data_IF_355768874476
#
_entry.id   IF_355768874476
#
_cell.length_a   1.000
_cell.length_b   1.000
_cell.length_c   1.000
_cell.angle_alpha   90.00
_cell.angle_beta   90.00
_cell.angle_gamma   90.00
#
_symmetry.space_group_name_H-M   'P 1'
#
loop_
_entity.id
_entity.type
_entity.pdbx_description
1 polymer ?
#
# COMPACT_ATOMS: atom_id res chain seq x y z
N UNK A 1 -20.08 26.96 7.36
CA UNK A 1 -18.63 26.57 8.56
C UNK A 1 -18.45 25.65 8.70
N UNK A 2 -17.65 24.86 7.56
CA UNK A 2 -17.10 23.44 7.69
C UNK A 2 -16.10 23.43 8.97
N UNK A 3 -16.39 22.71 9.83
CA UNK A 3 -14.85 22.17 11.17
C UNK A 3 -14.31 21.42 10.03
N UNK A 4 -13.14 21.97 10.02
CA UNK A 4 -11.72 21.19 9.22
C UNK A 4 -11.77 20.07 10.49
N UNK A 5 -12.59 19.58 10.42
CA UNK A 5 -12.16 17.96 11.73
C UNK A 5 -11.01 17.55 10.44
N UNK A 6 -9.42 17.67 11.33
CA UNK A 6 -8.50 16.73 10.97
C UNK A 6 -8.60 15.66 11.28
N UNK A 7 -8.52 14.65 10.36
CA UNK A 7 -8.48 13.36 10.87
C UNK A 7 -7.39 12.59 12.15
N UNK A 8 -8.32 11.94 13.01
CA UNK A 8 -7.32 11.78 13.78
C UNK A 8 -5.96 10.90 13.28
N UNK A 9 -5.05 11.05 14.22
CA UNK A 9 -3.92 10.60 13.68
C UNK A 9 -4.10 8.86 13.72
N UNK A 10 -3.54 7.79 12.84
CA UNK A 10 -3.34 6.40 12.85
C UNK A 10 -1.84 6.23 13.53
N UNK A 11 -2.30 5.07 14.33
CA UNK A 11 -1.03 4.78 14.74
C UNK A 11 -1.09 3.12 13.83
N UNK A 12 0.56 2.54 14.01
CA UNK A 12 0.30 0.97 13.37
C UNK A 12 1.34 0.61 14.88
N UNK A 13 0.77 -1.02 15.13
CA UNK A 13 1.45 -1.25 15.95
C UNK A 13 2.32 -0.36 17.08
N UNK A 14 3.17 -1.16 17.45
CA UNK A 14 4.30 -0.53 18.74
C UNK A 14 5.10 1.06 18.21
N UNK A 15 5.36 1.14 16.82
CA UNK A 15 6.11 2.20 16.78
C UNK A 15 5.64 3.80 16.52
N UNK A 16 6.38 4.20 17.18
CA UNK A 16 5.95 5.28 18.13
C UNK A 16 5.74 6.69 16.66
N UNK A 17 4.74 6.60 16.08
CA UNK A 17 4.88 7.70 14.54
C UNK A 17 3.67 8.17 14.92
N UNK A 18 3.20 8.90 14.77
CA UNK A 18 1.34 9.56 14.57
C UNK A 18 1.43 9.47 13.02
N UNK A 19 0.36 9.03 12.10
CA UNK A 19 0.58 8.66 10.58
C UNK A 19 -0.91 9.78 10.42
N UNK A 20 -0.58 10.64 9.50
CA UNK A 20 -1.89 10.94 8.43
C UNK A 20 -2.79 9.79 8.52
N UNK A 21 -3.97 9.64 8.25
CA UNK A 21 -4.70 8.55 7.41
C UNK A 21 -4.49 8.39 6.12
N UNK A 22 -3.36 8.62 5.54
CA UNK A 22 -2.80 8.65 3.88
C UNK A 22 -1.56 8.29 3.80
N UNK A 23 -1.18 7.25 2.83
CA UNK A 23 0.32 6.95 2.61
C UNK A 23 0.47 7.16 1.09
N UNK A 24 2.05 7.87 1.09
CA UNK A 24 2.53 7.56 -0.21
C UNK A 24 2.88 6.12 -0.75
N UNK A 25 1.92 5.63 -1.90
CA UNK A 25 2.61 4.79 -2.47
C UNK A 25 3.11 4.56 -3.37
N UNK A 26 4.56 3.78 -4.02
CA UNK A 26 5.45 3.87 -4.40
C UNK A 26 5.59 2.66 -5.99
N UNK A 27 4.50 2.18 -6.09
CA UNK A 27 4.15 1.18 -7.05
C UNK A 27 5.17 1.82 -8.49
N UNK A 28 4.50 2.68 -8.72
CA UNK A 28 5.23 3.73 -10.42
C UNK A 28 6.60 4.11 -10.15
N UNK A 29 7.25 4.26 -8.97
CA UNK A 29 8.55 4.12 -8.82
C UNK A 29 9.43 3.30 -9.37
N UNK A 30 9.62 2.22 -10.68
CA UNK A 30 10.08 1.63 -11.12
C UNK A 30 11.21 1.77 -12.44
N UNK A 31 11.08 0.96 -13.40
CA UNK A 31 12.01 1.02 -14.36
C UNK A 31 12.68 1.66 -14.83
N UNK A 32 11.55 3.21 -15.12
CA UNK A 32 12.14 4.26 -15.76
C UNK A 32 12.40 5.42 -15.23
N UNK A 33 12.21 5.36 -14.02
CA UNK A 33 12.30 6.13 -12.10
C UNK A 33 13.96 6.79 -12.24
N UNK A 34 14.63 6.02 -13.03
CA UNK A 34 15.89 6.40 -13.38
C UNK A 34 16.65 7.20 -14.42
N UNK A 35 15.73 7.61 -14.82
CA UNK A 35 16.11 8.70 -15.70
C UNK A 35 15.85 9.67 -15.46
N UNK A 36 17.03 11.21 -15.18
CA UNK A 36 16.76 12.12 -14.90
C UNK A 36 16.01 13.05 -15.00
N UNK A 37 15.02 13.66 -15.60
CA UNK A 37 13.85 14.01 -15.59
C UNK A 37 12.51 13.21 -14.77
N UNK A 38 12.68 11.92 -15.09
CA UNK A 38 12.03 10.73 -13.84
C UNK A 38 12.17 11.47 -12.54
N UNK A 39 13.10 11.04 -12.40
CA UNK A 39 13.70 10.99 -10.91
C UNK A 39 13.41 12.54 -10.25
N UNK A 40 13.77 13.24 -10.66
CA UNK A 40 13.52 15.14 -10.17
C UNK A 40 12.38 15.01 -10.08
N UNK A 41 11.42 14.58 -10.83
CA UNK A 41 9.84 14.80 -10.64
C UNK A 41 9.23 13.48 -9.70
N UNK A 42 9.70 12.62 -9.30
CA UNK A 42 9.80 11.48 -8.18
C UNK A 42 10.42 11.96 -6.54
N UNK A 43 11.68 12.96 -6.67
CA UNK A 43 11.72 13.17 -5.97
C UNK A 43 10.95 14.67 -4.95
N UNK A 44 10.75 15.45 -6.29
CA UNK A 44 9.73 16.50 -5.43
C UNK A 44 8.38 16.03 -5.36
N UNK A 45 7.87 14.73 -6.12
CA UNK A 45 6.68 14.15 -5.10
C UNK A 45 6.57 13.75 -3.84
N UNK A 46 7.88 13.44 -3.60
CA UNK A 46 8.03 12.77 -2.38
C UNK A 46 8.09 14.38 -1.30
N UNK A 47 8.69 14.90 -2.19
CA UNK A 47 9.08 15.93 -0.97
C UNK A 47 7.37 16.82 -0.69
N UNK A 48 6.66 17.07 -1.77
CA UNK A 48 5.43 17.64 -1.73
C UNK A 48 5.13 16.93 -0.66
N UNK A 49 4.61 15.45 -0.36
CA UNK A 49 3.97 14.46 0.42
C UNK A 49 4.95 14.71 1.51
N UNK A 50 5.97 15.21 2.11
CA UNK A 50 6.32 15.69 3.41
C UNK A 50 5.91 16.88 3.95
N UNK A 51 6.11 17.98 2.26
CA UNK A 51 5.15 19.38 2.90
C UNK A 51 4.00 18.90 3.69
N UNK A 52 2.84 18.38 2.83
CA UNK A 52 1.64 18.63 3.51
C UNK A 52 1.21 16.64 4.35
N UNK A 53 2.39 16.77 4.92
CA UNK A 53 2.35 15.67 6.25
C UNK A 53 1.73 14.40 5.81
N UNK A 54 2.30 14.16 4.61
CA UNK A 54 2.25 12.46 4.61
C UNK A 54 3.11 11.86 4.40
N UNK A 55 3.78 10.93 5.73
CA UNK A 55 4.87 10.44 6.29
C UNK A 55 4.61 9.18 6.16
N UNK A 56 3.76 8.30 5.65
CA UNK A 56 3.88 7.16 5.89
C UNK A 56 4.75 6.86 4.17
N UNK A 57 5.46 6.26 3.87
CA UNK A 57 5.86 6.10 2.54
C UNK A 57 5.64 4.48 2.20
N UNK A 58 4.57 3.61 1.29
CA UNK A 58 4.85 2.33 1.18
C UNK A 58 5.53 1.86 -0.31
N UNK A 59 6.46 0.91 -0.21
CA UNK A 59 7.43 0.64 -1.27
C UNK A 59 7.82 -0.77 -1.32
N UNK A 60 8.03 -1.71 -1.87
CA UNK A 60 7.95 -2.91 -2.28
C UNK A 60 9.63 -2.94 -2.79
N UNK A 61 10.06 -4.33 -2.62
CA UNK A 61 10.99 -5.06 -3.70
C UNK A 61 10.66 -5.28 -5.11
N UNK A 62 9.13 -5.80 -5.28
CA UNK A 62 8.91 -6.01 -6.34
C UNK A 62 8.75 -4.54 -7.55
N UNK A 63 9.03 -2.99 -6.83
CA UNK A 63 8.74 -2.40 -7.66
C UNK A 63 9.62 -2.31 -8.55
N UNK A 64 9.63 -2.23 -9.31
CA UNK A 64 11.24 -1.97 -10.48
C UNK A 64 12.04 -2.89 -10.02
N UNK A 65 11.94 -3.90 -8.96
CA UNK A 65 13.03 -4.89 -8.55
C UNK A 65 14.17 -4.41 -7.99
N UNK A 66 13.28 -3.47 -6.95
CA UNK A 66 14.18 -3.38 -5.78
C UNK A 66 14.67 -1.86 -6.16
N UNK A 67 14.67 -1.14 -6.98
CA UNK A 67 14.80 0.48 -8.35
C UNK A 67 14.04 1.46 -7.05
N UNK A 68 12.80 1.09 -6.74
CA UNK A 68 11.83 1.72 -5.39
C UNK A 68 12.55 2.39 -4.36
N UNK A 69 12.60 0.85 -3.79
CA UNK A 69 13.47 1.08 -2.70
C UNK A 69 14.55 1.71 -2.59
N UNK A 70 15.59 1.73 -3.75
CA UNK A 70 16.70 2.63 -4.17
C UNK A 70 16.55 4.22 -4.32
N UNK A 71 15.69 4.20 -4.54
CA UNK A 71 14.64 5.69 -5.00
C UNK A 71 14.90 6.35 -3.95
N UNK A 72 13.80 5.79 -3.15
CA UNK A 72 13.52 6.52 -1.64
C UNK A 72 14.59 6.66 -0.49
N UNK A 73 15.41 5.23 -1.08
CA UNK A 73 16.54 5.51 0.03
C UNK A 73 17.25 6.55 0.26
N UNK A 74 17.90 7.05 -0.92
CA UNK A 74 18.54 8.12 -1.60
C UNK A 74 17.45 9.15 -0.96
N UNK A 75 16.31 9.54 -1.18
CA UNK A 75 15.74 10.28 -1.20
C UNK A 75 15.41 11.06 0.44
N UNK A 76 15.54 9.76 0.96
CA UNK A 76 15.30 9.61 2.58
C UNK A 76 17.02 10.06 3.21
N UNK A 77 18.02 10.48 2.41
CA UNK A 77 18.76 10.88 3.66
C UNK A 77 19.16 11.63 3.93
N UNK A 78 19.47 11.65 5.48
CA UNK A 78 19.27 13.44 6.35
C UNK A 78 17.66 13.42 6.92
N UNK A 79 16.54 12.93 6.06
CA UNK A 79 15.09 12.87 6.69
C UNK A 79 14.78 11.56 7.37
N UNK A 80 15.37 10.69 7.06
CA UNK A 80 14.65 8.80 7.29
C UNK A 80 13.92 9.17 8.66
N UNK A 81 13.88 9.86 9.65
CA UNK A 81 13.17 10.07 10.83
C UNK A 81 11.80 10.64 10.95
N UNK A 82 11.53 11.38 9.41
CA UNK A 82 10.66 12.26 9.51
C UNK A 82 9.49 11.24 8.75
N UNK A 83 9.59 9.91 8.25
CA UNK A 83 9.06 8.87 7.44
C UNK A 83 8.64 8.08 8.32
N UNK A 84 7.49 7.27 8.65
CA UNK A 84 7.20 6.34 8.60
C UNK A 84 7.44 5.25 7.28
N UNK A 85 8.31 4.20 7.12
CA UNK A 85 8.52 3.53 5.94
C UNK A 85 8.43 2.21 6.10
N UNK A 86 7.06 1.79 5.51
CA UNK A 86 6.71 0.40 4.71
C UNK A 86 7.03 -0.17 3.67
N UNK A 87 7.85 -1.59 3.91
CA UNK A 87 8.02 -2.45 2.26
C UNK A 87 7.55 -3.67 2.56
N UNK A 88 8.03 -4.21 1.38
CA UNK A 88 7.65 -5.99 1.59
C UNK A 88 7.88 -6.83 0.16
N UNK A 89 8.06 -7.87 0.96
CA UNK A 89 8.74 -8.91 -0.37
C UNK A 89 7.48 -9.66 -0.33
N UNK A 90 7.55 -10.29 -1.71
CA UNK A 90 6.92 -11.90 -2.31
C UNK A 90 8.09 -12.76 -2.72
N UNK A 91 8.19 -13.99 -1.43
CA UNK A 91 8.74 -15.41 -1.87
C UNK A 91 8.05 -16.36 -1.73
N UNK A 92 9.06 -17.33 -2.87
CA UNK A 92 8.17 -17.98 -3.18
C UNK A 92 8.03 -19.41 -2.55
N UNK A 93 9.49 -19.85 -1.73
CA UNK A 93 10.09 -20.97 -0.94
C UNK A 93 9.66 -20.04 0.40
N UNK A 94 9.17 -20.71 0.97
CA UNK A 94 8.63 -20.34 2.26
C UNK A 94 9.58 -20.52 3.83
N UNK A 95 11.12 -20.29 3.72
CA UNK A 95 12.43 -20.28 4.45
C UNK A 95 12.35 -18.82 5.18
N UNK A 96 12.44 -19.35 6.49
CA UNK A 96 12.60 -18.10 7.65
C UNK A 96 14.36 -17.12 7.24
N UNK A 97 15.02 -17.76 6.58
CA UNK A 97 16.47 -17.03 6.55
C UNK A 97 16.58 -16.64 5.01
N UNK A 98 15.71 -17.09 4.22
CA UNK A 98 15.22 -16.54 3.29
C UNK A 98 14.41 -14.92 3.18
N UNK A 99 12.94 -15.22 4.21
CA UNK A 99 12.66 -14.01 4.13
C UNK A 99 13.24 -12.91 4.90
N UNK A 100 14.11 -13.18 6.52
CA UNK A 100 15.42 -12.13 6.77
C UNK A 100 16.55 -12.11 5.85
N UNK A 101 17.08 -12.63 4.79
CA UNK A 101 18.00 -12.28 3.77
C UNK A 101 17.09 -11.11 2.96
N UNK A 102 16.21 -11.06 2.72
CA UNK A 102 15.09 -10.25 1.76
C UNK A 102 14.95 -8.84 2.68
N UNK A 103 14.53 -9.03 4.15
CA UNK A 103 14.54 -7.59 5.07
C UNK A 103 15.43 -6.82 4.63
N UNK A 104 16.81 -7.88 5.30
CA UNK A 104 18.79 -7.12 4.68
C UNK A 104 18.68 -6.55 3.76
N UNK A 105 18.41 -6.96 2.40
CA UNK A 105 18.73 -6.62 1.37
C UNK A 105 18.14 -5.48 0.99
N UNK A 106 16.63 -4.99 1.65
CA UNK A 106 15.77 -3.76 1.55
C UNK A 106 16.36 -2.64 2.61
N UNK A 107 16.85 -3.08 3.49
CA UNK A 107 17.49 -1.96 4.30
C UNK A 107 18.79 -0.91 3.58
N UNK A 108 19.42 -2.60 3.02
CA UNK A 108 20.57 -1.96 2.04
C UNK A 108 20.14 -1.26 0.97
N UNK A 109 19.28 -1.56 0.17
CA UNK A 109 18.48 -0.65 -1.19
C UNK A 109 17.97 0.84 -0.62
N UNK A 110 17.00 0.65 0.74
CA UNK A 110 16.26 2.00 1.61
C UNK A 110 17.81 2.87 2.52
N UNK A 111 19.28 2.37 2.54
CA UNK A 111 20.19 2.94 2.79
C UNK A 111 19.76 3.47 4.20
N UNK A 112 19.28 2.48 5.74
CA UNK A 112 18.60 2.91 6.65
C UNK A 112 18.96 1.34 7.63
N UNK A 113 18.76 1.67 8.80
CA UNK A 113 19.41 0.52 9.65
C UNK A 113 18.43 -0.05 10.35
N UNK A 114 17.06 0.27 10.18
CA UNK A 114 15.49 0.37 10.54
C UNK A 114 14.03 0.24 9.82
N UNK A 115 13.15 -0.27 9.19
CA UNK A 115 12.02 -0.37 8.54
C UNK A 115 11.28 -0.39 9.64
N UNK A 116 10.05 0.59 9.19
CA UNK A 116 8.59 1.17 10.72
C UNK A 116 8.41 -0.36 10.51
N UNK A 117 8.03 -0.89 9.20
CA UNK A 117 6.99 -1.77 9.15
C UNK A 117 7.29 -2.22 7.68
N UNK A 118 7.13 -4.08 7.58
CA UNK A 118 7.56 -4.94 6.74
C UNK A 118 6.08 -5.89 6.47
N UNK A 119 5.90 -5.91 5.29
CA UNK A 119 4.82 -6.87 4.94
C UNK A 119 5.53 -8.11 4.33
N UNK A 120 4.66 -9.58 4.77
CA UNK A 120 4.29 -10.85 3.21
C UNK A 120 3.92 -9.99 2.27
N UNK A 121 4.39 -9.68 1.21
CA UNK A 121 3.39 -9.02 -0.02
C UNK A 121 2.05 -10.11 -0.16
N UNK A 122 2.21 -11.15 -0.16
CA UNK A 122 0.93 -12.05 -0.90
C UNK A 122 1.55 -13.51 -0.10
N UNK A 123 0.06 -14.39 0.55
CA UNK A 123 0.73 -15.46 0.97
C UNK A 123 0.85 -16.54 -0.35
N UNK A 124 1.21 -17.56 0.15
CA UNK A 124 1.54 -18.99 -1.00
C UNK A 124 0.64 -19.88 -0.43
N UNK A 125 -0.77 -19.84 -1.32
CA UNK A 125 -1.92 -20.63 -1.36
C UNK A 125 -1.15 -22.05 -0.86
N UNK A 126 -2.00 -22.51 0.01
CA UNK A 126 -1.51 -24.55 -0.19
C UNK A 126 -0.45 -24.87 0.48
N UNK A 127 0.41 -23.50 0.83
CA UNK A 127 1.99 -23.60 1.42
C UNK A 127 2.01 -22.91 3.06
N UNK A 128 2.62 -23.55 3.81
CA UNK A 128 2.94 -23.09 5.40
C UNK A 128 3.63 -21.94 5.10
N UNK A 129 2.92 -21.05 5.49
CA UNK A 129 3.58 -19.54 5.36
C UNK A 129 4.18 -19.03 6.97
N UNK A 130 4.05 -19.82 8.21
CA UNK A 130 4.65 -19.68 8.78
C UNK A 130 6.43 -19.60 9.17
N UNK A 131 7.48 -20.45 8.25
CA UNK A 131 8.78 -19.58 7.72
C UNK A 131 8.35 -18.16 7.69
N UNK A 132 7.94 -17.64 6.71
CA UNK A 132 8.02 -16.32 6.94
C UNK A 132 7.87 -15.77 7.86
N UNK A 133 6.67 -15.98 7.99
CA UNK A 133 6.29 -14.71 9.77
C UNK A 133 7.62 -15.35 10.89
N UNK A 134 8.72 -16.65 10.83
CA UNK A 134 9.58 -16.70 11.46
C UNK A 134 10.49 -15.75 11.22
N UNK A 135 10.68 -15.59 10.14
CA UNK A 135 12.04 -15.15 9.18
C UNK A 135 11.90 -13.13 9.76
N UNK A 136 10.44 -12.53 9.80
CA UNK A 136 10.19 -11.40 10.53
C UNK A 136 10.25 -11.02 11.29
N UNK A 137 9.89 -12.10 12.53
CA UNK A 137 9.99 -11.80 14.10
C UNK A 137 11.42 -11.95 14.34
N UNK A 138 12.56 -12.50 13.57
CA UNK A 138 13.64 -12.66 13.94
C UNK A 138 14.52 -11.11 13.55
N UNK A 139 13.54 -10.37 12.58
CA UNK A 139 14.21 -9.21 11.76
C UNK A 139 13.57 -7.99 12.90
N UNK A 140 12.35 -8.53 13.59
CA UNK A 140 11.87 -7.36 14.42
C UNK A 140 12.29 -7.39 16.02
N UNK A 141 12.78 -8.90 16.42
CA UNK A 141 13.93 -9.00 17.51
C UNK A 141 15.30 -8.30 17.52
N UNK A 142 15.66 -8.24 16.26
CA UNK A 142 16.71 -7.75 15.88
C UNK A 142 16.49 -6.25 16.12
N UNK A 143 15.10 -4.98 15.69
CA UNK A 143 15.44 -3.80 15.82
C UNK A 143 15.61 -3.87 14.02
N UNK A 144 15.51 -4.45 13.25
CA UNK A 144 15.54 -4.15 11.81
C UNK A 144 14.33 -3.80 11.06
N UNK A 145 13.35 -4.37 11.80
CA UNK A 145 11.60 -4.20 11.54
C UNK A 145 11.08 -3.59 12.61
N UNK A 146 9.92 -2.68 13.29
CA UNK A 146 9.85 -2.07 13.88
C UNK A 146 8.35 -2.74 14.11
N UNK A 147 7.53 -2.95 13.04
CA UNK A 147 6.24 -3.49 13.09
C UNK A 147 6.01 -4.78 11.45
N UNK A 148 5.10 -6.01 11.84
CA UNK A 148 4.96 -6.66 11.00
C UNK A 148 3.71 -6.85 10.14
N UNK A 149 3.49 -6.78 9.37
CA UNK A 149 2.56 -6.64 8.33
C UNK A 149 1.87 -7.73 7.50
N UNK A 150 0.83 -7.88 7.14
CA UNK A 150 0.02 -8.81 6.02
C UNK A 150 -0.39 -8.25 4.90
N UNK A 151 -0.30 -8.97 3.67
CA UNK A 151 -0.90 -7.79 2.50
C UNK A 151 -1.66 -9.24 1.76
N UNK A 152 -2.82 -9.68 1.14
CA UNK A 152 -3.69 -10.11 0.74
C UNK A 152 -3.91 -11.59 1.26
N UNK A 153 -3.93 -11.38 2.12
CA UNK A 153 -4.26 -12.54 3.11
C UNK A 153 -5.95 -12.84 3.41
N UNK A 154 -6.09 -14.31 3.81
CA UNK A 154 -7.68 -14.71 3.98
C UNK A 154 -7.19 -15.03 5.85
N UNK A 155 -8.39 -14.54 6.28
CA UNK A 155 -8.71 -14.99 7.91
C UNK A 155 -7.78 -16.39 7.93
N UNK A 156 -7.80 -16.99 7.33
CA UNK A 156 -6.95 -18.72 7.37
C UNK A 156 -5.51 -18.77 7.42
N UNK A 157 -5.01 -17.42 6.34
CA UNK A 157 -4.01 -17.30 6.46
C UNK A 157 -3.33 -16.43 7.58
N UNK A 158 -3.81 -15.47 7.95
CA UNK A 158 -3.46 -14.53 9.10
C UNK A 158 -3.59 -15.81 10.46
N UNK A 159 -4.81 -16.55 10.54
CA UNK A 159 -4.54 -17.38 11.63
C UNK A 159 -3.21 -18.21 11.69
N UNK A 160 -2.91 -18.61 11.04
CA UNK A 160 -1.71 -19.92 10.34
C UNK A 160 -0.81 -19.16 10.97
N UNK A 161 -0.30 -17.60 10.50
CA UNK A 161 0.88 -16.82 10.70
C UNK A 161 0.90 -16.68 12.22
N UNK A 162 -0.20 -15.94 13.01
CA UNK A 162 -0.43 -15.74 13.93
C UNK A 162 0.09 -16.55 15.35
N UNK A 163 0.32 -17.94 14.81
CA UNK A 163 0.64 -18.96 15.61
C UNK A 163 2.40 -18.47 15.82
N UNK A 164 2.63 -17.81 15.19
CA UNK A 164 4.43 -17.66 15.32
C UNK A 164 4.61 -16.30 16.22
N UNK A 165 3.89 -15.34 14.54
CA UNK A 165 3.96 -13.71 15.66
C UNK A 165 3.10 -12.80 15.49
N UNK A 166 2.72 -11.45 16.05
CA UNK A 166 1.87 -10.76 15.67
C UNK A 166 1.55 -10.25 14.60
N UNK A 167 0.28 -9.74 13.93
CA UNK A 167 0.13 -8.54 12.83
C UNK A 167 -0.25 -7.53 13.32
N UNK A 168 0.48 -6.34 12.79
CA UNK A 168 -0.13 -5.27 12.78
C UNK A 168 -0.71 -4.41 12.31
N UNK A 169 -0.59 -4.83 10.68
CA UNK A 169 -1.25 -4.32 9.42
C UNK A 169 -1.95 -5.64 8.45
N UNK A 170 -2.86 -5.09 7.98
CA UNK A 170 -3.12 -5.69 7.06
C UNK A 170 -3.42 -4.99 5.82
N UNK A 171 -2.33 -4.96 4.62
CA UNK A 171 -2.72 -4.29 3.47
C UNK A 171 -3.47 -5.30 2.11
N UNK A 172 -4.59 -4.18 1.81
CA UNK A 172 -5.77 -4.93 0.93
C UNK A 172 -6.14 -3.72 0.07
N UNK A 173 -6.78 -4.71 -1.23
CA UNK A 173 -7.47 -4.07 -2.28
C UNK A 173 -9.06 -3.52 -1.31
N UNK A 174 -9.39 -2.37 -1.77
CA UNK A 174 -10.21 -1.83 -1.35
C UNK A 174 -10.59 -0.35 -1.58
N UNK A 175 -12.21 -0.31 -2.29
CA UNK A 175 -12.40 0.59 -2.65
C UNK A 175 -13.87 0.75 -2.93
N UNK A 176 -14.62 1.88 -3.83
CA UNK A 176 -16.10 1.97 -3.85
C UNK A 176 -17.04 0.69 -4.69
N UNK A 177 -16.12 0.43 -5.33
CA UNK A 177 -16.25 -1.13 -6.66
C UNK A 177 -15.43 -2.36 -6.02
N UNK A 178 -14.92 -2.39 -5.19
CA UNK A 178 -14.41 -3.57 -5.00
C UNK A 178 -14.03 -4.06 -3.10
N UNK A 179 -15.27 -4.16 -2.73
CA UNK A 179 -15.48 -4.11 -1.34
C UNK A 179 -15.75 -5.30 -0.31
N UNK A 180 -15.14 -6.73 -1.51
CA UNK A 180 -15.15 -7.95 -0.90
C UNK A 180 -14.51 -8.76 0.92
N UNK A 181 -13.55 -7.32 1.27
CA UNK A 181 -12.94 -7.01 2.24
C UNK A 181 -13.55 -7.22 3.58
N UNK A 182 -14.97 -6.77 3.31
CA UNK A 182 -15.84 -5.82 4.46
C UNK A 182 -16.82 -7.17 4.94
N UNK A 183 -16.56 -8.12 4.16
CA UNK A 183 -17.59 -9.02 4.67
C UNK A 183 -16.69 -10.26 6.03
N UNK A 184 -15.29 -10.45 5.73
CA UNK A 184 -14.37 -11.11 6.74
C UNK A 184 -13.05 -10.49 7.42
N UNK A 185 -12.67 -10.20 6.15
CA UNK A 185 -10.69 -9.87 6.21
C UNK A 185 -11.22 -8.11 7.53
N UNK A 186 -11.73 -7.37 7.17
CA UNK A 186 -12.01 -6.10 7.76
C UNK A 186 -12.50 -6.35 9.29
N UNK A 187 -13.63 -6.74 9.52
CA UNK A 187 -14.17 -6.96 10.71
C UNK A 187 -13.27 -8.24 11.78
N UNK A 188 -12.85 -9.60 10.70
CA UNK A 188 -11.45 -10.06 11.59
C UNK A 188 -10.38 -8.65 12.38
N UNK A 189 -9.72 -7.86 11.27
CA UNK A 189 -8.57 -6.96 11.98
C UNK A 189 -9.53 -6.22 12.59
N UNK A 190 -9.86 -5.37 12.67
CA UNK A 190 -10.90 -4.66 13.77
C UNK A 190 -11.19 -5.20 14.82
N UNK A 191 -11.89 -6.78 14.96
CA UNK A 191 -11.71 -7.91 16.12
C UNK A 191 -10.66 -8.14 16.71
N UNK A 192 -9.31 -7.72 15.77
CA UNK A 192 -7.89 -8.37 17.07
C UNK A 192 -6.65 -7.51 16.75
N UNK A 193 -7.54 -5.99 16.61
CA UNK A 193 -6.24 -4.70 16.97
C UNK A 193 -5.42 -4.77 15.44
N UNK A 194 -5.92 -4.92 14.24
CA UNK A 194 -4.95 -4.68 13.07
C UNK A 194 -5.39 -3.99 12.32
N UNK A 195 -4.17 -3.08 11.51
CA UNK A 195 -4.20 -1.64 11.23
C UNK A 195 -4.74 -2.58 9.90
N UNK A 196 -5.73 -1.67 8.91
CA UNK A 196 -6.37 -1.57 7.76
C UNK A 196 -5.21 -0.32 7.30
N UNK A 197 -4.69 -1.14 5.81
CA UNK A 197 -4.10 -0.40 4.95
C UNK A 197 -4.93 -0.35 3.40
N UNK A 198 -5.47 0.12 2.52
CA UNK A 198 -6.17 0.11 1.68
C UNK A 198 -4.89 0.79 0.59
N UNK A 199 -5.31 -0.53 -0.52
CA UNK A 199 -4.70 -0.02 -2.02
C UNK A 199 -5.30 0.14 -3.04
N UNK A 200 -5.37 0.80 -3.77
CA UNK A 200 -6.34 0.90 -5.20
C UNK A 200 -7.70 1.63 -4.68
N UNK A 201 -7.26 2.65 -3.72
CA UNK A 201 -8.55 3.38 -3.76
C UNK A 201 -9.63 4.15 -4.71
N UNK A 202 -8.41 4.85 -5.30
CA UNK A 202 -9.26 5.45 -6.67
C UNK A 202 -9.81 4.19 -7.63
N UNK A 203 -9.76 2.81 -7.42
CA UNK A 203 -9.91 1.91 -8.94
C UNK A 203 -8.88 1.65 -9.67
N UNK A 204 -7.76 2.30 -9.56
CA UNK A 204 -7.01 1.90 -10.94
C UNK A 204 -7.04 3.70 -11.79
N UNK A 205 -7.58 4.57 -11.28
CA UNK A 205 -8.11 5.58 -11.68
C UNK A 205 -9.70 5.53 -12.08
N UNK A 206 -10.16 4.71 -12.28
CA UNK A 206 -11.70 4.79 -12.70
C UNK A 206 -12.77 6.03 -11.86
N UNK A 207 -12.43 5.82 -10.10
CA UNK A 207 -12.91 7.19 -9.64
C UNK A 207 -12.68 8.19 -9.79
N UNK A 208 -11.62 8.42 -10.43
CA UNK A 208 -10.95 10.00 -11.18
C UNK A 208 -12.15 11.01 -11.39
N UNK A 209 -12.98 9.86 -12.35
CA UNK A 209 -13.79 10.43 -13.23
C UNK A 209 -13.63 10.72 -14.65
N UNK A 210 -12.29 10.33 -14.81
CA UNK A 210 -11.46 10.91 -16.01
C UNK A 210 -11.78 10.37 -17.37
N UNK A 211 -12.20 8.76 -17.26
CA UNK A 211 -12.47 7.66 -18.60
C UNK A 211 -13.94 8.20 -19.13
N UNK A 212 -14.02 8.07 -20.50
CA UNK A 212 -15.08 8.07 -20.87
C UNK A 212 -16.11 7.32 -21.07
N UNK A 213 -17.33 6.95 -21.87
CA UNK A 213 -18.03 6.06 -22.01
C UNK A 213 -16.92 4.48 -22.76
N UNK A 214 -16.41 4.94 -23.75
CA UNK A 214 -14.87 3.96 -23.92
C UNK A 214 -13.92 4.81 -23.35
N UNK A 215 -12.73 3.54 -22.75
CA UNK A 215 -11.86 4.18 -22.02
C UNK A 215 -10.62 4.24 -22.73
N UNK A 216 -10.71 3.79 -24.16
CA UNK A 216 -9.55 4.11 -24.64
C UNK A 216 -8.43 3.87 -24.10
N UNK A 217 -7.78 2.66 -23.22
CA UNK A 217 -6.59 2.41 -23.02
C UNK A 217 -5.42 2.56 -24.19
N UNK A 218 -4.21 2.70 -23.75
CA UNK A 218 -2.93 2.41 -24.90
C UNK A 218 -2.44 1.17 -24.96
N UNK A 219 -1.93 0.54 -25.90
CA UNK A 219 -1.53 -0.42 -26.51
C UNK A 219 -0.75 -0.91 -25.54
N UNK A 220 -0.72 -2.05 -24.60
CA UNK A 220 0.05 -2.31 -23.36
C UNK A 220 -0.22 -2.12 -22.08
N UNK A 221 -1.06 -1.92 -21.77
CA UNK A 221 -1.94 -0.59 -21.03
C UNK A 221 -1.93 -1.88 -19.56
N UNK A 222 -1.84 -1.96 -18.46
CA UNK A 222 -1.78 -3.08 -17.74
C UNK A 222 -3.35 -3.04 -16.84
N UNK A 223 -4.12 -2.02 -16.99
CA UNK A 223 -5.35 -1.74 -16.59
C UNK A 223 -6.22 -2.65 -17.65
N UNK A 224 -5.95 -3.17 -18.95
CA UNK A 224 -6.56 -3.68 -19.70
C UNK A 224 -6.79 -4.80 -19.60
N UNK A 225 -5.94 -5.83 -18.61
CA UNK A 225 -6.00 -7.01 -17.67
C UNK A 225 -6.75 -7.14 -16.65
N UNK A 226 -7.52 -5.57 -16.28
CA UNK A 226 -8.39 -5.44 -14.70
C UNK A 226 -9.88 -5.84 -15.21
N UNK A 227 -10.42 -5.88 -14.15
CA UNK A 227 -11.70 -6.87 -14.16
C UNK A 227 -12.88 -5.25 -14.48
N UNK A 228 -12.19 -4.41 -13.93
CA UNK A 228 -13.40 -3.26 -14.31
C UNK A 228 -13.32 -2.54 -15.43
N UNK A 229 -12.34 -2.80 -16.08
CA UNK A 229 -12.18 -2.59 -18.04
C UNK A 229 -12.49 -3.77 -18.85
N UNK A 230 -13.55 -4.59 -18.23
CA UNK A 230 -13.38 -5.77 -19.03
C UNK A 230 -14.77 -4.92 -20.03
N UNK A 231 -15.06 -5.79 -21.24
CA UNK A 231 -15.78 -5.41 -22.39
C UNK A 231 -17.31 -5.21 -21.72
N UNK A 232 -17.72 -6.23 -21.03
CA UNK A 232 -18.83 -6.69 -20.14
C UNK A 232 -19.27 -6.32 -18.61
N UNK A 233 -17.91 -5.65 -18.05
CA UNK A 233 -18.20 -4.69 -16.69
C UNK A 233 -18.14 -3.39 -16.82
N UNK A 234 -17.44 -2.70 -18.40
CA UNK A 234 -16.74 -1.61 -18.21
C UNK A 234 -18.39 -0.61 -18.33
N UNK A 235 -19.45 -0.92 -18.83
CA UNK A 235 -20.88 -0.34 -18.81
C UNK A 235 -21.26 -0.49 -17.58
N UNK A 236 -21.27 -0.81 -16.64
CA UNK A 236 -21.68 -1.03 -15.10
C UNK A 236 -20.94 -0.31 -14.98
N UNK A 237 -19.22 -0.10 -14.17
CA UNK A 237 -18.58 0.39 -14.21
C UNK A 237 -18.58 2.25 -14.29
N UNK A 238 -18.91 2.57 -16.01
CA UNK A 238 -19.24 3.52 -15.95
C UNK A 238 -20.47 4.33 -15.60
N UNK A 239 -21.76 3.91 -15.54
CA UNK A 239 -22.86 3.91 -15.28
C UNK A 239 -22.67 4.06 -13.77
N UNK A 240 -21.70 3.73 -13.09
CA UNK A 240 -21.62 3.92 -11.34
C UNK A 240 -20.47 5.24 -11.05
N UNK A 241 -19.76 5.52 -11.48
CA UNK A 241 -18.96 6.36 -12.12
C UNK A 241 -19.92 8.04 -12.36
N UNK A 242 -20.42 7.72 -13.18
CA UNK A 242 -21.40 8.96 -13.80
C UNK A 242 -22.25 9.46 -12.60
N UNK A 243 -23.26 8.59 -12.14
CA UNK A 243 -24.30 8.22 -10.76
C UNK A 243 -23.61 9.04 -9.69
N UNK A 244 -22.03 8.80 -9.35
CA UNK A 244 -21.34 9.40 -8.20
C UNK A 244 -21.20 10.78 -8.43
N UNK A 245 -20.77 11.25 -9.65
CA UNK A 245 -20.31 12.63 -10.29
C UNK A 245 -21.36 13.64 -9.74
N UNK A 246 -22.41 14.02 -9.54
CA UNK A 246 -23.25 14.72 -9.28
C UNK A 246 -23.15 14.87 -7.82
N UNK A 247 -22.86 13.68 -6.77
CA UNK A 247 -22.65 13.85 -5.47
C UNK A 247 -21.11 14.46 -5.45
N UNK A 248 -19.66 14.22 -5.59
CA UNK A 248 -19.07 15.49 -6.08
C UNK A 248 -18.79 16.53 -6.46
N UNK A 249 -19.87 16.99 -7.86
CA UNK A 249 -20.28 18.66 -7.69
C UNK A 249 -21.01 19.39 -6.58
N UNK A 250 -22.04 18.77 -5.93
CA UNK A 250 -22.77 19.20 -4.71
C UNK A 250 -22.16 19.48 -3.72
N UNK A 251 -20.37 19.11 -3.30
CA UNK A 251 -19.27 19.29 -2.60
C UNK A 251 -18.84 20.04 -2.99
N UNK A 252 -18.37 20.35 -4.18
CA UNK A 252 -17.42 21.16 -4.93
C UNK A 252 -16.16 20.77 -4.30
N UNK A 253 -15.79 19.02 -5.50
CA UNK A 253 -14.58 18.53 -4.54
C UNK A 253 -14.53 17.50 -6.12
N UNK A 254 -13.62 17.17 -6.77
CA UNK A 254 -13.09 16.30 -7.71
C UNK A 254 -13.27 14.97 -6.83
N UNK A 255 -13.74 14.01 -8.21
CA UNK A 255 -14.66 12.65 -7.34
C UNK A 255 -13.54 11.76 -6.69
N UNK A 256 -12.58 11.75 -7.09
CA UNK A 256 -11.61 11.08 -6.73
C UNK A 256 -10.87 11.63 -4.82
N UNK A 257 -11.33 12.96 -4.90
CA UNK A 257 -11.61 13.43 -3.42
C UNK A 257 -12.79 12.59 -2.41
N UNK A 258 -13.87 12.31 -2.80
CA UNK A 258 -14.92 11.57 -2.55
C UNK A 258 -14.85 10.17 -2.58
N UNK A 259 -13.93 9.82 -3.34
CA UNK A 259 -13.53 7.91 -3.35
C UNK A 259 -12.06 7.90 -2.05
N UNK A 260 -11.51 8.85 -1.71
CA UNK A 260 -10.72 8.28 -0.87
C UNK A 260 -11.07 8.87 0.50
N UNK A 261 -12.13 9.52 0.39
CA UNK A 261 -12.92 10.47 1.83
C UNK A 261 -13.55 9.07 2.08
N UNK A 262 -14.06 8.46 1.42
CA UNK A 262 -15.17 7.52 1.57
C UNK A 262 -14.16 5.78 2.13
N UNK A 263 -13.00 5.74 1.44
CA UNK A 263 -12.11 4.63 2.22
C UNK A 263 -12.05 5.30 3.34
#
# INVERSE_FOLDING_TARGET
>A
MSSNSVLPPVQIGPVAKALAPMALGSFIFGADAWRPEAQAQLNATMQAALDHGITHFDTATGYGAGQSEELIGNFLQGKRAQVFLASKASIDEMDADLMYRHVQASLDRLRTDTIDLYYIHWPRQGKDIRPMMEGLERARREGKIGAIGVSNFSVENMEQVREVGPIHAHQMAYNLFWRFAENEIIPYCVANDIAVVTYSSIAQGVLTGKFGRDPQLPPGDNRGRVVHFDDDVWPHVYAGVEALKPLADEVDRPLAHLAIRWV
#
